data_IF_469346670984
#
_entry.id   IF_469346670984
#
_cell.length_a   1.000
_cell.length_b   1.000
_cell.length_c   1.000
_cell.angle_alpha   90.00
_cell.angle_beta   90.00
_cell.angle_gamma   90.00
#
_symmetry.space_group_name_H-M   'P 1'
#
loop_
_entity.id
_entity.type
_entity.pdbx_description
1 polymer ?
#
# COMPACT_ATOMS: atom_id res chain seq x y z
N UNK A 1 24.23 -1.07 -4.87
CA UNK A 1 23.86 -1.85 -3.73
C UNK A 1 23.59 -0.88 -2.52
N UNK A 2 22.25 -0.18 -2.65
CA UNK A 2 21.96 0.69 -1.69
C UNK A 2 20.16 0.63 -1.55
N UNK A 3 19.56 1.01 -0.27
CA UNK A 3 19.87 0.48 1.07
C UNK A 3 18.56 0.16 1.45
N UNK A 4 18.27 -0.38 2.17
CA UNK A 4 17.03 -0.86 3.17
C UNK A 4 15.79 0.09 2.79
N UNK A 5 14.73 -1.04 2.66
CA UNK A 5 13.16 -1.09 1.71
C UNK A 5 12.36 0.00 2.49
N UNK A 6 12.54 0.89 3.14
CA UNK A 6 11.89 2.15 4.03
C UNK A 6 11.78 3.05 3.18
N UNK A 7 10.95 2.49 1.88
CA UNK A 7 10.50 3.20 0.76
C UNK A 7 9.08 3.98 1.31
N UNK A 8 8.73 5.06 1.55
CA UNK A 8 7.39 5.57 1.57
C UNK A 8 6.31 6.25 0.38
N UNK A 9 5.38 5.22 -0.44
CA UNK A 9 4.39 5.57 -1.29
C UNK A 9 3.81 6.88 -1.15
N UNK A 10 3.96 7.84 -2.19
CA UNK A 10 2.77 8.46 -2.00
C UNK A 10 1.67 7.92 -2.63
N UNK A 11 0.40 8.96 -2.56
CA UNK A 11 -0.83 8.55 -3.49
C UNK A 11 -0.52 8.55 -5.01
N UNK A 12 0.45 9.43 -5.23
CA UNK A 12 0.35 9.79 -7.00
C UNK A 12 1.36 8.23 -7.57
N UNK A 13 2.22 8.37 -6.65
CA UNK A 13 2.82 6.66 -7.19
C UNK A 13 2.13 5.42 -7.04
N UNK A 14 1.32 5.50 -6.08
CA UNK A 14 0.70 4.52 -5.85
C UNK A 14 -0.54 4.38 -6.98
N UNK A 15 -1.15 5.30 -7.08
CA UNK A 15 -2.12 5.55 -8.29
C UNK A 15 -1.37 4.97 -9.96
N UNK A 16 -0.16 5.31 -10.19
CA UNK A 16 0.63 5.08 -11.43
C UNK A 16 0.91 3.41 -10.98
N UNK A 17 0.94 3.22 -9.95
CA UNK A 17 1.58 1.30 -9.48
C UNK A 17 0.32 0.53 -9.84
N UNK A 18 -0.86 1.23 -9.71
CA UNK A 18 -2.30 0.39 -9.65
C UNK A 18 -3.03 0.58 -10.93
N UNK A 19 -2.18 1.36 -11.97
CA UNK A 19 -2.13 1.89 -13.31
C UNK A 19 -4.14 2.68 -13.78
N UNK A 20 -4.39 3.70 -12.34
CA UNK A 20 -5.28 4.10 -11.62
C UNK A 20 -5.47 5.68 -11.70
N UNK A 21 -6.67 5.72 -11.24
CA UNK A 21 -6.66 7.32 -10.58
C UNK A 21 -5.95 7.73 -9.34
N UNK A 22 -5.27 9.30 -9.17
CA UNK A 22 -5.44 9.30 -7.47
C UNK A 22 -6.62 8.95 -6.82
N UNK A 23 -7.74 9.85 -7.40
CA UNK A 23 -8.78 9.75 -7.12
C UNK A 23 -9.33 8.35 -6.96
N UNK A 24 -9.41 7.44 -7.66
CA UNK A 24 -9.85 6.54 -7.30
C UNK A 24 -8.78 5.58 -5.86
N UNK A 25 -7.69 5.69 -5.90
CA UNK A 25 -6.71 5.96 -4.75
C UNK A 25 -6.94 5.90 -3.50
N UNK A 26 -8.16 7.20 -3.45
CA UNK A 26 -8.29 7.99 -2.30
C UNK A 26 -9.91 7.12 -1.76
N UNK A 27 -10.75 7.00 -2.82
CA UNK A 27 -11.66 6.11 -2.35
C UNK A 27 -11.82 4.90 -2.31
N UNK A 28 -10.56 4.17 -2.99
CA UNK A 28 -10.41 2.60 -2.01
C UNK A 28 -9.84 2.80 -0.95
N UNK A 29 -9.18 3.87 -0.34
CA UNK A 29 -8.75 4.25 1.09
C UNK A 29 -9.90 4.36 1.69
N UNK A 30 -10.75 5.07 1.33
CA UNK A 30 -12.20 5.71 1.99
C UNK A 30 -13.04 4.01 2.17
N UNK A 31 -13.33 3.00 1.67
CA UNK A 31 -13.58 2.04 1.54
C UNK A 31 -12.69 1.12 2.23
N UNK A 32 -11.41 1.05 2.62
CA UNK A 32 -11.01 0.34 3.59
C UNK A 32 -10.40 -0.87 2.29
N UNK A 33 -9.95 -0.57 0.76
CA UNK A 33 -9.74 -1.65 -0.16
C UNK A 33 -8.31 -1.28 -0.05
N UNK A 34 -7.55 -0.73 0.83
CA UNK A 34 -5.75 -0.43 0.63
C UNK A 34 -5.23 -0.79 1.92
N UNK A 35 -3.64 -1.47 1.72
CA UNK A 35 -2.84 -1.77 2.78
C UNK A 35 -2.89 -0.24 3.57
N UNK A 36 -2.66 -0.73 5.22
CA UNK A 36 -2.43 0.18 6.25
C UNK A 36 -1.40 1.40 5.87
N UNK A 37 -2.31 2.74 5.91
CA UNK A 37 -1.21 3.99 5.71
C UNK A 37 -0.49 4.66 7.13
N UNK A 38 0.29 5.06 6.14
CA UNK A 38 1.15 6.24 7.49
C UNK A 38 0.85 7.20 7.34
N UNK A 39 0.99 7.90 8.70
CA UNK A 39 0.49 9.25 8.45
C UNK A 39 1.58 10.03 8.93
N UNK A 40 2.12 11.27 8.04
CA UNK A 40 3.61 11.95 8.67
C UNK A 40 2.86 13.54 8.21
N UNK A 41 2.86 14.03 9.42
CA UNK A 41 2.59 15.65 9.74
C UNK A 41 1.56 15.29 8.61
N UNK A 42 0.75 15.18 8.69
CA UNK A 42 -0.91 15.08 7.62
C UNK A 42 -0.75 14.50 6.30
N UNK A 43 0.66 14.15 6.12
CA UNK A 43 0.77 13.36 4.39
C UNK A 43 0.61 11.67 4.69
N UNK A 44 -0.48 11.90 3.76
CA UNK A 44 -0.83 9.51 3.74
C UNK A 44 0.31 9.14 2.81
N UNK A 45 1.08 8.18 3.11
CA UNK A 45 1.72 7.45 2.80
C UNK A 45 1.67 5.92 3.01
N UNK A 46 1.58 5.02 2.55
CA UNK A 46 2.07 3.36 2.50
C UNK A 46 3.39 3.15 2.81
N UNK A 47 3.68 1.82 3.03
CA UNK A 47 5.05 1.42 2.97
C UNK A 47 5.24 0.71 1.37
N UNK A 48 6.17 0.96 0.92
CA UNK A 48 6.64 0.24 -0.29
C UNK A 48 6.09 -1.22 -0.25
N UNK A 49 6.91 -2.38 1.06
CA UNK A 49 6.51 -3.73 1.08
C UNK A 49 5.21 -3.79 1.09
N UNK A 50 4.44 -3.20 1.93
CA UNK A 50 2.65 -3.42 1.92
C UNK A 50 2.02 -3.49 0.69
N UNK A 51 2.46 -2.55 -0.39
CA UNK A 51 1.91 -2.54 -1.39
C UNK A 51 2.82 -3.08 -2.82
N UNK A 52 3.51 -4.01 -2.61
CA UNK A 52 4.09 -4.72 -3.09
C UNK A 52 3.41 -6.38 -2.83
N UNK A 53 3.52 -6.58 -1.50
CA UNK A 53 2.70 -7.80 -1.17
C UNK A 53 1.27 -7.49 -1.79
N UNK A 54 0.71 -6.35 -1.61
CA UNK A 54 -0.56 -6.07 -2.17
C UNK A 54 -0.97 -6.72 -3.32
N UNK A 55 0.09 -6.41 -4.44
CA UNK A 55 -0.21 -6.81 -5.33
C UNK A 55 0.45 -8.02 -6.09
N UNK A 56 1.28 -8.78 -5.33
CA UNK A 56 1.19 -10.05 -4.87
C UNK A 56 0.36 -10.74 -4.79
N UNK A 57 -0.80 -9.98 -3.96
CA UNK A 57 -2.42 -10.59 -3.80
C UNK A 57 -2.84 -10.27 -4.59
N UNK A 58 -2.80 -10.19 -5.72
CA UNK A 58 -4.02 -9.78 -6.64
C UNK A 58 -4.83 -8.34 -6.33
N UNK A 59 -4.10 -7.67 -5.62
CA UNK A 59 -5.37 -6.27 -5.12
C UNK A 59 -6.17 -6.87 -4.11
N UNK A 60 -6.07 -8.33 -3.51
CA UNK A 60 -7.51 -8.55 -2.43
C UNK A 60 -6.59 -8.44 -1.09
N UNK A 61 -7.38 -7.71 -0.58
CA UNK A 61 -6.87 -7.34 1.10
C UNK A 61 -7.58 -8.38 1.78
N UNK A 62 -8.02 -9.47 1.56
CA UNK A 62 -7.61 -10.92 2.68
C UNK A 62 -7.02 -11.17 2.49
N UNK A 63 -5.91 -11.55 0.91
CA UNK A 63 -4.89 -12.46 1.04
C UNK A 63 -3.53 -11.81 1.36
N UNK A 64 -4.07 -10.39 1.21
CA UNK A 64 -2.72 -9.63 1.75
C UNK A 64 -2.50 -9.69 3.10
N UNK A 65 -3.67 -9.41 4.30
CA UNK A 65 -3.93 -9.88 5.39
C UNK A 65 -3.24 -11.06 6.07
N UNK A 66 -3.92 -12.05 5.42
CA UNK A 66 -3.39 -13.59 5.96
C UNK A 66 -1.88 -13.55 5.66
N UNK A 67 -1.27 -13.44 4.43
CA UNK A 67 -0.13 -12.84 4.40
C UNK A 67 0.80 -12.36 5.27
N UNK A 68 0.31 -11.28 5.89
CA UNK A 68 0.84 -9.98 6.97
C UNK A 68 0.41 -10.57 8.48
N UNK A 69 -0.70 -11.31 8.23
CA UNK A 69 -0.65 -12.04 10.00
C UNK A 69 0.26 -13.30 9.63
N UNK A 70 0.75 -13.72 8.42
CA UNK A 70 1.94 -15.18 9.02
C UNK A 70 3.49 -14.74 9.00
N UNK A 71 3.48 -13.23 8.38
CA UNK A 71 5.11 -12.44 8.52
C UNK A 71 5.44 -12.42 10.10
N UNK A 72 4.26 -11.78 10.58
CA UNK A 72 4.28 -11.44 12.04
C UNK A 72 4.44 -12.27 13.73
N UNK A 73 4.73 -13.81 12.95
CA UNK A 73 4.47 -14.69 14.17
C UNK A 73 6.20 -14.81 14.20
#
# INVERSE_FOLDING_TARGET
MTTENSQLVSAKQLAKMLSTSVRSVWRYRASGHLPKTVKISGAIRWKMSDIELFLECDCDMAKFQARKAAEQC
#
